data_IF_386251486419
#
_entry.id   IF_386251486419
#
_cell.length_a   1.000
_cell.length_b   1.000
_cell.length_c   1.000
_cell.angle_alpha   90.00
_cell.angle_beta   90.00
_cell.angle_gamma   90.00
#
_symmetry.space_group_name_H-M   'P 1'
#
loop_
_entity.id
_entity.type
_entity.pdbx_description
1 polymer ?
#
# COMPACT_ATOMS: atom_id res chain seq x y z
N UNK A 1 -57.27 -25.70 52.95
CA UNK A 1 -56.85 -24.94 52.08
C UNK A 1 -55.94 -24.12 52.17
N UNK A 2 -54.75 -25.16 50.75
CA UNK A 2 -53.44 -24.32 50.60
C UNK A 2 -53.16 -24.42 49.25
N UNK A 3 -53.24 -22.78 48.75
CA UNK A 3 -53.08 -22.88 47.56
C UNK A 3 -51.84 -22.12 47.28
N UNK A 4 -51.32 -22.45 45.77
CA UNK A 4 -50.29 -22.27 45.47
C UNK A 4 -49.74 -20.83 45.09
N UNK A 5 -48.48 -20.27 45.26
CA UNK A 5 -48.30 -19.38 43.87
C UNK A 5 -46.95 -19.43 43.47
N UNK A 6 -46.58 -19.76 42.38
CA UNK A 6 -44.97 -19.61 41.71
C UNK A 6 -44.92 -18.17 41.60
N UNK A 7 -43.24 -17.87 41.67
CA UNK A 7 -42.92 -16.68 41.29
C UNK A 7 -41.42 -17.14 40.28
N UNK A 8 -41.46 -17.40 39.29
CA UNK A 8 -40.51 -17.63 38.05
C UNK A 8 -40.28 -16.22 38.17
N UNK A 9 -39.40 -15.20 38.60
CA UNK A 9 -38.70 -14.16 38.55
C UNK A 9 -37.69 -14.11 39.04
N UNK A 10 -36.49 -14.59 38.77
CA UNK A 10 -35.03 -14.05 38.62
C UNK A 10 -34.30 -14.69 37.43
N UNK A 11 -34.58 -14.85 36.33
CA UNK A 11 -34.03 -14.88 35.11
C UNK A 11 -34.28 -13.84 34.36
N UNK A 12 -33.31 -13.08 34.88
CA UNK A 12 -32.48 -11.77 34.10
C UNK A 12 -31.71 -10.71 34.50
N UNK A 13 -30.49 -11.16 35.30
CA UNK A 13 -29.63 -10.30 35.22
C UNK A 13 -28.30 -10.30 34.48
N UNK A 14 -28.75 -9.45 33.42
CA UNK A 14 -27.27 -9.09 32.40
C UNK A 14 -26.28 -9.19 32.59
N UNK A 15 -25.33 -9.85 31.51
CA UNK A 15 -24.15 -9.50 31.58
C UNK A 15 -23.45 -10.53 30.65
N UNK A 16 -23.26 -11.03 29.03
CA UNK A 16 -22.92 -9.53 28.28
C UNK A 16 -21.65 -9.91 28.12
N UNK A 17 -20.64 -11.32 28.72
CA UNK A 17 -19.61 -11.34 28.31
C UNK A 17 -19.57 -12.39 27.17
N UNK A 18 -20.07 -12.15 26.67
CA UNK A 18 -19.06 -12.42 24.72
C UNK A 18 -17.74 -11.76 24.70
N UNK A 19 -16.47 -12.58 25.40
CA UNK A 19 -15.36 -12.43 25.22
C UNK A 19 -14.78 -12.28 23.64
N UNK A 20 -15.57 -11.46 23.15
CA UNK A 20 -15.44 -11.07 21.46
C UNK A 20 -13.47 -10.53 21.76
N UNK A 21 -12.50 -11.21 22.23
CA UNK A 21 -11.18 -11.44 21.86
C UNK A 21 -10.98 -11.51 20.67
N UNK A 22 -11.11 -10.88 19.97
CA UNK A 22 -10.49 -10.17 18.76
C UNK A 22 -8.97 -9.99 19.34
N UNK A 23 -8.19 -11.00 19.16
CA UNK A 23 -6.64 -10.80 18.38
C UNK A 23 -7.22 -10.11 16.93
N UNK A 24 -7.17 -9.27 17.18
CA UNK A 24 -6.61 -8.95 15.79
C UNK A 24 -4.82 -8.55 16.35
N UNK A 25 -4.16 -9.56 16.10
CA UNK A 25 -2.75 -9.66 15.77
C UNK A 25 -2.27 -8.75 14.66
N UNK A 26 -1.91 -7.73 14.62
CA UNK A 26 -1.83 -6.92 13.68
C UNK A 26 -0.40 -7.28 13.16
N UNK A 27 -0.72 -7.91 12.31
CA UNK A 27 0.29 -9.00 11.74
C UNK A 27 0.24 -7.12 10.48
N UNK A 28 1.58 -7.03 10.61
CA UNK A 28 2.12 -5.29 10.07
C UNK A 28 2.88 -6.20 8.55
N UNK A 29 2.19 -5.82 7.84
CA UNK A 29 2.34 -6.49 6.21
C UNK A 29 3.40 -5.80 5.77
N UNK A 30 4.87 -6.09 5.71
CA UNK A 30 5.46 -5.87 5.17
C UNK A 30 5.41 -5.73 3.29
N UNK A 31 5.99 -4.46 2.73
CA UNK A 31 5.52 -4.18 1.31
C UNK A 31 6.49 -5.65 0.71
N UNK A 32 5.45 -5.84 -0.13
CA UNK A 32 5.82 -7.39 -1.41
C UNK A 32 6.29 -6.78 -2.39
N UNK A 33 6.46 -7.42 -3.20
CA UNK A 33 7.53 -6.87 -4.78
C UNK A 33 5.82 -6.44 -5.70
N UNK A 34 5.07 -7.76 -5.41
CA UNK A 34 3.35 -7.65 -6.06
C UNK A 34 2.81 -6.37 -5.43
N UNK A 35 2.57 -6.07 -4.27
CA UNK A 35 2.19 -4.75 -3.11
C UNK A 35 2.81 -3.76 -4.15
N UNK A 36 4.22 -3.38 -4.49
CA UNK A 36 4.79 -2.49 -4.96
C UNK A 36 4.23 -1.96 -6.66
N UNK A 37 4.60 -2.81 -7.02
CA UNK A 37 4.20 -3.20 -8.52
C UNK A 37 2.54 -2.82 -8.46
N UNK A 38 1.96 -3.64 -8.31
CA UNK A 38 0.37 -3.16 -7.53
C UNK A 38 0.33 -1.50 -7.60
N UNK A 39 0.90 -0.70 -6.58
CA UNK A 39 0.51 0.85 -6.40
C UNK A 39 1.10 1.24 -7.40
N UNK A 40 2.45 1.12 -7.86
CA UNK A 40 2.56 2.01 -9.12
C UNK A 40 1.80 1.92 -9.98
N UNK A 41 1.30 0.64 -10.24
CA UNK A 41 0.59 0.28 -11.64
C UNK A 41 -1.30 1.25 -11.35
N UNK A 42 -1.31 1.12 -10.09
CA UNK A 42 -2.67 2.01 -9.87
C UNK A 42 -2.13 3.31 -9.97
N UNK A 43 -1.31 4.19 -10.07
CA UNK A 43 -1.18 5.03 -10.10
C UNK A 43 -1.56 5.83 -11.67
N UNK A 44 -2.27 7.14 -11.49
CA UNK A 44 -2.81 7.57 -12.99
C UNK A 44 -2.26 7.43 -14.38
N UNK A 45 -0.94 8.69 -13.47
CA UNK A 45 0.11 8.51 -14.82
C UNK A 45 0.69 7.28 -15.01
N UNK A 46 0.86 6.25 -14.58
CA UNK A 46 1.70 5.04 -14.47
C UNK A 46 1.04 4.06 -15.70
N UNK A 47 -0.60 4.37 -16.35
CA UNK A 47 -1.05 4.05 -16.98
C UNK A 47 0.04 3.56 -18.62
N UNK A 48 0.52 2.16 -18.74
CA UNK A 48 0.98 2.00 -20.28
C UNK A 48 2.09 1.60 -19.87
N UNK A 49 2.74 2.03 -18.42
CA UNK A 49 4.42 1.58 -18.43
C UNK A 49 4.53 0.24 -17.63
N UNK A 50 5.65 -0.45 -18.23
CA UNK A 50 5.63 -1.66 -18.20
C UNK A 50 6.56 -1.30 -16.62
N UNK A 51 5.73 -2.69 -15.53
CA UNK A 51 6.61 -2.42 -14.25
C UNK A 51 6.90 -3.62 -13.74
N UNK A 52 8.33 -3.55 -12.55
CA UNK A 52 9.02 -5.07 -12.62
C UNK A 52 9.69 -4.47 -10.97
N UNK A 53 9.38 -4.83 -10.16
CA UNK A 53 10.32 -5.03 -8.63
C UNK A 53 10.93 -6.27 -8.52
N UNK A 54 12.48 -5.69 -8.73
CA UNK A 54 13.49 -6.71 -8.73
C UNK A 54 14.34 -6.87 -7.00
N UNK A 55 13.73 -5.89 -6.35
CA UNK A 55 14.47 -5.52 -4.33
C UNK A 55 13.54 -4.97 -3.83
N UNK A 56 13.69 -5.24 -2.00
CA UNK A 56 13.06 -4.60 -1.44
C UNK A 56 13.89 -4.26 -0.22
N UNK A 57 14.33 -3.17 0.22
CA UNK A 57 15.15 -2.87 1.60
C UNK A 57 14.09 -2.24 2.51
N UNK A 58 13.81 -2.61 3.50
CA UNK A 58 12.89 -2.21 4.80
C UNK A 58 13.91 -0.76 5.40
N UNK A 59 13.51 -0.06 5.32
CA UNK A 59 14.26 1.12 5.84
C UNK A 59 13.56 1.70 7.23
N UNK A 60 12.43 0.88 7.58
CA UNK A 60 11.67 1.49 9.17
C UNK A 60 10.47 0.83 9.02
N UNK A 61 9.99 0.73 10.16
CA UNK A 61 8.51 -0.13 10.12
C UNK A 61 7.36 -0.01 8.94
N UNK A 62 7.58 1.66 8.86
CA UNK A 62 6.49 2.23 7.85
C UNK A 62 7.50 2.59 6.54
N UNK A 63 8.65 2.36 6.46
CA UNK A 63 8.94 2.71 4.80
C UNK A 63 10.16 1.52 4.53
N UNK A 64 9.66 1.49 3.32
CA UNK A 64 10.56 0.50 2.15
C UNK A 64 11.51 1.29 1.20
N UNK A 65 12.58 0.98 0.71
CA UNK A 65 13.18 1.43 -0.92
C UNK A 65 12.94 0.06 -1.54
N UNK A 66 12.19 0.26 -2.49
CA UNK A 66 12.23 -0.82 -3.60
C UNK A 66 13.31 -0.45 -4.83
N UNK A 67 13.55 -1.76 -5.42
CA UNK A 67 14.53 -1.47 -6.63
C UNK A 67 13.72 -2.01 -7.88
N UNK A 68 13.17 -1.05 -8.77
CA UNK A 68 12.09 -1.41 -9.77
C UNK A 68 12.19 -0.60 -11.11
N UNK A 69 11.93 -1.76 -11.96
CA UNK A 69 12.13 -1.31 -13.07
C UNK A 69 10.70 -0.20 -13.53
N UNK A 70 10.91 0.83 -14.39
CA UNK A 70 9.63 1.19 -14.89
C UNK A 70 9.59 2.01 -16.08
N UNK A 71 9.01 1.29 -17.24
CA UNK A 71 9.43 1.42 -18.57
C UNK A 71 10.98 0.55 -18.95
N UNK A 72 11.66 1.62 -19.19
CA UNK A 72 12.86 1.20 -19.85
C UNK A 72 13.81 1.59 -18.56
N UNK A 73 14.03 2.31 -17.37
CA UNK A 73 14.93 2.55 -16.81
C UNK A 73 14.69 1.67 -15.14
N UNK A 74 15.58 1.54 -14.56
CA UNK A 74 15.64 1.43 -13.23
C UNK A 74 15.64 2.23 -11.94
N UNK A 75 15.05 2.59 -11.17
CA UNK A 75 14.71 3.50 -9.75
C UNK A 75 14.60 2.73 -9.04
N UNK A 76 15.07 3.79 -7.56
CA UNK A 76 15.00 3.29 -5.91
C UNK A 76 13.67 4.63 -5.79
N UNK A 77 12.55 3.51 -5.53
CA UNK A 77 11.44 3.79 -5.00
C UNK A 77 10.77 4.04 -3.48
N UNK A 78 10.57 4.89 -3.00
CA UNK A 78 10.47 5.01 -1.19
C UNK A 78 9.02 4.99 -1.22
N UNK A 79 8.38 4.16 -0.71
CA UNK A 79 7.46 3.92 -0.11
C UNK A 79 7.06 4.43 1.37
N UNK A 80 5.89 4.48 1.50
CA UNK A 80 5.26 4.96 3.00
C UNK A 80 4.09 3.80 3.42
N UNK A 81 4.09 3.45 4.83
CA UNK A 81 3.09 3.00 4.82
C UNK A 81 2.23 3.77 5.59
N UNK A 82 0.85 4.24 5.61
CA UNK A 82 0.10 4.64 6.34
C UNK A 82 -1.18 3.96 7.16
N UNK A 83 -1.28 3.66 8.20
CA UNK A 83 -2.03 2.83 8.61
C UNK A 83 -2.02 1.05 8.06
N UNK A 84 -3.28 0.82 7.00
CA UNK A 84 -2.91 -0.94 6.73
C UNK A 84 -2.37 -0.58 5.22
N UNK A 85 -1.79 0.44 4.73
CA UNK A 85 -1.86 0.60 2.77
C UNK A 85 -0.58 1.27 2.70
N UNK A 86 0.62 0.14 1.33
CA UNK A 86 1.44 1.02 1.33
C UNK A 86 1.31 2.25 0.43
N UNK A 87 1.65 3.27 0.18
CA UNK A 87 1.79 4.12 -0.79
C UNK A 87 3.33 4.29 -1.60
N UNK A 88 3.62 4.77 -3.17
CA UNK A 88 4.71 4.79 -3.20
C UNK A 88 4.71 6.90 -2.97
N UNK A 89 5.71 7.19 -2.61
CA UNK A 89 5.85 9.13 -2.96
C UNK A 89 6.94 9.41 -3.30
N UNK A 90 8.62 9.01 -3.15
CA UNK A 90 9.70 9.13 -3.92
C UNK A 90 10.23 8.40 -5.00
N UNK A 91 10.73 9.00 -5.39
CA UNK A 91 11.92 8.54 -6.03
C UNK A 91 13.27 8.58 -6.37
N UNK A 92 13.86 8.16 -6.00
CA UNK A 92 15.88 8.72 -6.05
C UNK A 92 16.18 9.15 -7.14
N UNK A 93 17.04 10.34 -7.87
CA UNK A 93 17.49 10.82 -8.41
C UNK A 93 18.95 10.40 -8.97
N UNK A 94 19.19 10.29 -10.11
CA UNK A 94 20.71 10.25 -9.97
C UNK A 94 21.69 11.01 -9.23
N UNK A 95 21.26 12.21 -9.07
CA UNK A 95 21.80 13.21 -7.96
C UNK A 95 22.36 12.76 -6.90
N UNK A 96 21.73 11.84 -6.06
CA UNK A 96 21.53 11.25 -4.98
C UNK A 96 20.25 12.08 -4.07
N UNK A 97 19.18 12.50 -4.58
CA UNK A 97 17.89 13.61 -4.38
C UNK A 97 17.08 12.70 -4.16
N UNK A 98 15.79 13.18 -4.09
CA UNK A 98 14.24 12.51 -3.91
C UNK A 98 13.23 13.33 -4.61
N UNK A 99 12.84 13.19 -5.32
CA UNK A 99 11.51 13.75 -6.24
C UNK A 99 10.31 13.03 -5.88
N UNK A 100 9.34 14.10 -6.30
CA UNK A 100 7.76 13.10 -5.71
C UNK A 100 7.72 12.52 -7.31
N UNK A 101 6.93 11.15 -6.94
CA UNK A 101 6.74 9.90 -7.84
C UNK A 101 5.67 10.49 -8.87
N UNK A 102 5.02 12.04 -9.05
CA UNK A 102 4.27 12.58 -10.03
C UNK A 102 5.55 12.95 -11.23
N UNK A 103 6.70 13.30 -10.65
CA UNK A 103 7.53 14.17 -11.25
C UNK A 103 8.15 12.91 -12.43
N UNK A 104 8.16 12.32 -11.89
CA UNK A 104 9.06 10.93 -12.30
C UNK A 104 7.95 10.76 -13.85
N UNK A 105 7.00 10.35 -13.11
CA UNK A 105 5.61 10.31 -14.05
C UNK A 105 5.81 10.98 -15.35
N UNK A 106 5.60 12.29 -15.13
CA UNK A 106 5.67 13.42 -15.78
C UNK A 106 6.97 13.78 -16.98
N UNK A 107 8.29 13.42 -16.41
CA UNK A 107 9.40 13.16 -17.12
C UNK A 107 9.24 11.73 -18.14
N UNK A 108 8.59 10.77 -18.11
CA UNK A 108 8.59 9.47 -18.13
C UNK A 108 7.39 9.81 -19.84
N UNK A 109 6.70 10.35 -19.24
CA UNK A 109 5.20 10.61 -20.29
C UNK A 109 6.08 11.83 -21.48
N UNK A 110 6.52 12.84 -20.71
CA UNK A 110 7.54 13.61 -22.08
C UNK A 110 8.29 12.51 -22.79
N UNK A 111 9.23 11.93 -22.28
CA UNK A 111 10.29 10.87 -22.93
C UNK A 111 9.44 10.58 -24.08
N UNK A 112 8.64 9.46 -23.80
CA UNK A 112 7.60 8.45 -24.97
C UNK A 112 6.96 9.87 -25.77
N UNK A 113 6.78 10.64 -25.46
CA UNK A 113 5.51 11.78 -26.52
C UNK A 113 7.07 12.17 -27.72
N UNK A 114 8.30 12.58 -27.07
CA UNK A 114 9.88 12.93 -27.57
C UNK A 114 9.62 11.57 -28.90
N UNK A 115 10.26 10.69 -28.40
CA UNK A 115 10.07 9.52 -28.95
C UNK A 115 9.15 9.52 -30.17
N UNK A 116 7.61 9.60 -29.88
CA UNK A 116 6.99 9.85 -31.05
C UNK A 116 6.88 10.72 -32.13
N UNK A 117 7.07 11.67 -31.51
CA UNK A 117 7.59 12.76 -32.50
C UNK A 117 8.95 12.60 -33.61
N UNK A 118 10.12 12.48 -32.86
CA UNK A 118 10.87 11.71 -33.87
C UNK A 118 10.36 10.73 -34.77
N UNK A 119 9.79 9.63 -34.45
CA UNK A 119 9.55 8.56 -35.73
C UNK A 119 8.61 8.87 -36.66
N UNK A 120 7.77 10.29 -36.22
CA UNK A 120 6.42 10.82 -37.42
C UNK A 120 7.62 11.70 -38.08
N UNK A 121 8.97 12.11 -38.32
CA UNK A 121 9.55 13.22 -38.23
C UNK A 121 10.55 12.90 -39.64
#
# INVERSE_FOLDING_TARGET
MTAASVRIERLLASAATVSVTLLAIGCSRDLSARDADRIIAAHPQASGLAVSTEGISKTSESESITKTRVGDSTYNLKFRRYDKDWRWEFVETKGGGWIAADELLDQLQEKERGKRAEAWA
#
